data_IF_949115800113
#
_entry.id   IF_949115800113
#
_cell.length_a   1.000
_cell.length_b   1.000
_cell.length_c   1.000
_cell.angle_alpha   90.00
_cell.angle_beta   90.00
_cell.angle_gamma   90.00
#
_symmetry.space_group_name_H-M   'P 1'
#
loop_
_entity.id
_entity.type
_entity.pdbx_description
1 polymer ?
#
# COMPACT_ATOMS: atom_id res chain seq x y z
N UNK A 1 -37.78 -72.01 -20.07
CA UNK A 1 -37.01 -71.12 -20.60
C UNK A 1 -37.42 -70.00 -20.10
N UNK A 2 -36.57 -69.25 -18.50
CA UNK A 2 -37.02 -68.08 -18.43
C UNK A 2 -35.67 -67.30 -18.78
N UNK A 3 -36.23 -65.84 -19.42
CA UNK A 3 -34.98 -65.21 -20.07
C UNK A 3 -34.87 -63.98 -18.83
N UNK A 4 -34.04 -64.07 -18.04
CA UNK A 4 -34.13 -62.96 -17.17
C UNK A 4 -33.51 -61.55 -17.80
N UNK A 5 -34.31 -60.28 -17.32
CA UNK A 5 -33.94 -59.06 -17.46
C UNK A 5 -33.50 -58.35 -17.22
N UNK A 6 -32.18 -58.42 -17.39
CA UNK A 6 -31.05 -57.13 -16.15
C UNK A 6 -31.19 -56.18 -16.42
N UNK A 7 -31.55 -55.12 -15.87
CA UNK A 7 -31.92 -53.84 -15.96
C UNK A 7 -30.29 -53.47 -15.06
N UNK A 8 -29.91 -52.45 -16.16
CA UNK A 8 -28.42 -51.78 -15.26
C UNK A 8 -29.28 -50.58 -15.42
N UNK A 9 -29.39 -49.75 -13.98
CA UNK A 9 -29.80 -48.79 -13.45
C UNK A 9 -28.11 -47.87 -13.64
N UNK A 10 -28.29 -47.44 -14.98
CA UNK A 10 -26.55 -46.05 -14.73
C UNK A 10 -27.04 -45.02 -13.94
N UNK A 11 -26.26 -45.21 -12.73
CA UNK A 11 -26.37 -44.05 -11.91
C UNK A 11 -25.52 -42.80 -12.65
N UNK A 12 -25.96 -42.14 -13.18
CA UNK A 12 -25.82 -40.58 -13.72
C UNK A 12 -25.26 -40.00 -12.29
N UNK A 13 -23.79 -40.24 -11.62
CA UNK A 13 -23.22 -39.07 -10.87
C UNK A 13 -22.65 -37.99 -11.68
N UNK A 14 -23.57 -36.86 -11.37
CA UNK A 14 -23.97 -35.51 -12.20
C UNK A 14 -22.98 -35.10 -11.50
N UNK A 15 -21.36 -34.96 -12.09
CA UNK A 15 -20.05 -33.72 -11.50
C UNK A 15 -20.57 -32.74 -11.17
N UNK A 16 -20.06 -32.54 -10.22
CA UNK A 16 -19.91 -30.80 -9.82
C UNK A 16 -19.80 -29.96 -11.02
N UNK A 17 -20.36 -29.13 -11.46
CA UNK A 17 -20.22 -28.42 -12.82
C UNK A 17 -19.26 -27.09 -12.23
N UNK A 18 -18.16 -27.33 -12.79
CA UNK A 18 -17.18 -26.21 -11.83
C UNK A 18 -17.69 -25.40 -12.77
N UNK A 19 -18.12 -24.29 -11.75
CA UNK A 19 -18.13 -23.20 -12.28
C UNK A 19 -16.96 -22.35 -12.08
N UNK A 20 -16.86 -22.11 -13.60
CA UNK A 20 -15.37 -21.28 -14.15
C UNK A 20 -15.80 -20.05 -13.87
N UNK A 21 -14.94 -19.38 -12.79
CA UNK A 21 -14.87 -18.20 -12.37
C UNK A 21 -14.54 -17.65 -13.64
N UNK A 22 -14.85 -17.43 -14.55
CA UNK A 22 -14.52 -17.04 -16.43
C UNK A 22 -15.29 -15.83 -16.15
N UNK A 23 -14.40 -14.80 -15.99
CA UNK A 23 -14.32 -13.52 -16.07
C UNK A 23 -15.15 -12.54 -15.24
N UNK A 24 -15.11 -12.63 -14.54
CA UNK A 24 -15.75 -11.54 -12.79
C UNK A 24 -14.60 -10.89 -13.33
N UNK A 25 -14.36 -10.21 -13.82
CA UNK A 25 -12.66 -8.87 -13.95
C UNK A 25 -13.57 -7.50 -14.65
N UNK A 26 -13.21 -6.60 -14.14
CA UNK A 26 -13.21 -5.64 -14.87
C UNK A 26 -11.82 -4.18 -13.94
N UNK A 27 -11.75 -3.07 -14.46
CA UNK A 27 -10.94 -2.05 -14.16
C UNK A 27 -10.74 -2.20 -12.73
N UNK A 28 -11.43 -2.60 -11.63
CA UNK A 28 -11.08 -2.33 -10.25
C UNK A 28 -10.35 -3.78 -9.91
N UNK A 29 -10.80 -4.64 -10.60
CA UNK A 29 -9.88 -5.92 -9.86
C UNK A 29 -8.72 -6.16 -10.44
N UNK A 30 -8.47 -5.39 -11.91
CA UNK A 30 -7.48 -5.82 -12.71
C UNK A 30 -6.84 -4.54 -11.88
N UNK A 31 -6.92 -3.29 -11.62
CA UNK A 31 -6.21 -2.44 -10.75
C UNK A 31 -5.36 -2.96 -8.83
N UNK A 32 -6.50 -3.59 -8.55
CA UNK A 32 -6.27 -3.79 -7.45
C UNK A 32 -4.95 -5.31 -7.10
N UNK A 33 -5.35 -6.45 -8.69
CA UNK A 33 -4.48 -7.57 -8.86
C UNK A 33 -3.13 -6.83 -9.53
N UNK A 34 -3.00 -5.94 -10.08
CA UNK A 34 -1.93 -5.23 -10.79
C UNK A 34 -0.48 -4.81 -9.84
N UNK A 35 -1.43 -3.90 -9.05
CA UNK A 35 -0.89 -2.99 -8.03
C UNK A 35 0.52 -3.82 -7.33
N UNK A 36 2.03 -3.12 -7.44
CA UNK A 36 2.96 -3.54 -6.58
C UNK A 36 3.07 -2.63 -5.80
N UNK A 37 4.20 -3.31 -5.15
CA UNK A 37 5.26 -1.92 -4.07
C UNK A 37 6.07 -1.37 -5.21
N UNK A 38 5.99 -0.52 -5.31
CA UNK A 38 7.81 0.00 -6.49
C UNK A 38 8.37 0.55 -5.52
N UNK A 39 9.84 -0.03 -5.67
CA UNK A 39 10.80 1.14 -5.05
C UNK A 39 12.05 1.17 -5.71
N UNK A 40 11.88 1.51 -7.01
CA UNK A 40 12.60 2.37 -7.87
C UNK A 40 11.78 3.69 -8.33
N UNK A 41 11.78 4.17 -8.90
CA UNK A 41 11.34 5.91 -9.43
C UNK A 41 12.11 6.43 -10.58
N UNK A 42 11.49 7.17 -11.42
CA UNK A 42 11.49 8.30 -12.25
C UNK A 42 11.94 9.39 -11.75
N UNK A 43 12.76 10.00 -12.11
CA UNK A 43 12.97 11.62 -11.96
C UNK A 43 12.09 12.35 -11.68
N UNK A 44 10.94 12.28 -12.56
CA UNK A 44 9.69 13.07 -13.15
C UNK A 44 9.18 13.23 -11.42
N UNK A 45 8.88 14.26 -11.26
CA UNK A 45 8.04 15.05 -10.38
C UNK A 45 6.69 14.82 -10.55
N UNK A 46 5.67 13.79 -9.41
CA UNK A 46 4.34 13.68 -9.36
C UNK A 46 3.96 14.85 -9.75
N UNK A 47 2.78 15.48 -10.42
CA UNK A 47 1.92 16.49 -10.29
C UNK A 47 0.85 16.91 -9.06
N UNK A 48 0.66 18.03 -8.73
CA UNK A 48 -0.10 17.98 -7.22
C UNK A 48 -1.28 17.92 -7.15
N UNK A 49 -2.17 18.12 -8.86
CA UNK A 49 -3.39 17.60 -8.87
C UNK A 49 -3.42 16.07 -8.91
N UNK A 50 -2.35 15.22 -9.26
CA UNK A 50 -2.48 13.97 -9.01
C UNK A 50 -2.66 13.74 -7.84
N UNK A 51 -1.45 14.27 -6.67
CA UNK A 51 -1.89 13.78 -5.49
C UNK A 51 -2.80 14.30 -4.33
N UNK A 52 -3.75 15.58 -4.96
CA UNK A 52 -4.94 15.85 -4.70
C UNK A 52 -6.38 14.74 -4.74
N UNK A 53 -6.11 14.08 -6.27
CA UNK A 53 -6.81 13.17 -6.65
C UNK A 53 -6.87 12.08 -5.37
N UNK A 54 -5.54 11.28 -5.29
CA UNK A 54 -5.15 10.31 -4.80
C UNK A 54 -5.46 9.86 -3.22
N UNK A 55 -5.37 11.30 -2.60
CA UNK A 55 -5.79 11.75 -1.46
C UNK A 55 -7.27 12.20 -1.25
N UNK A 56 -7.52 12.94 -1.55
CA UNK A 56 -9.31 12.79 -1.91
C UNK A 56 -9.94 10.99 -2.14
N UNK A 57 -9.33 10.21 -2.64
CA UNK A 57 -9.78 8.63 -3.34
C UNK A 57 -9.41 8.21 -1.54
N UNK A 58 -7.98 8.21 -0.88
CA UNK A 58 -7.47 8.21 0.61
C UNK A 58 -8.74 8.56 1.53
N UNK A 59 -9.05 9.76 1.75
CA UNK A 59 -9.84 10.13 2.49
C UNK A 59 -11.61 9.88 2.83
N UNK A 60 -11.84 9.44 0.95
CA UNK A 60 -12.89 8.46 1.25
C UNK A 60 -13.01 6.85 1.65
N UNK A 61 -12.05 6.37 2.08
CA UNK A 61 -12.45 5.32 2.74
C UNK A 61 -13.32 5.48 4.10
N UNK A 62 -13.90 3.82 4.01
CA UNK A 62 -14.79 3.75 5.05
C UNK A 62 -13.97 3.61 6.40
N UNK A 63 -14.74 4.34 7.06
CA UNK A 63 -14.41 4.22 8.94
C UNK A 63 -15.36 4.31 9.88
N UNK A 64 -14.73 3.87 11.29
CA UNK A 64 -15.74 3.78 12.41
C UNK A 64 -17.03 4.78 12.26
N UNK A 65 -17.90 5.09 12.51
CA UNK A 65 -18.93 6.41 12.26
C UNK A 65 -18.73 7.50 12.18
N UNK A 66 -17.61 7.36 11.05
CA UNK A 66 -17.25 8.36 10.16
C UNK A 66 -16.35 9.80 11.09
N UNK A 67 -16.07 8.93 12.13
CA UNK A 67 -14.70 9.63 12.95
C UNK A 67 -13.49 10.16 12.18
N UNK A 68 -12.83 9.69 11.24
CA UNK A 68 -11.97 9.93 10.44
C UNK A 68 -10.82 10.01 11.06
N UNK A 69 -10.39 8.85 11.87
CA UNK A 69 -9.32 9.03 12.61
C UNK A 69 -7.77 8.94 12.36
N UNK A 70 -7.75 10.03 11.50
CA UNK A 70 -6.50 10.19 10.56
C UNK A 70 -5.87 11.50 10.82
N UNK A 71 -4.71 11.74 10.24
CA UNK A 71 -3.95 12.96 9.91
C UNK A 71 -3.48 12.53 8.48
N UNK A 72 -3.37 13.36 7.23
CA UNK A 72 -2.73 13.03 6.15
C UNK A 72 -1.62 14.32 5.75
N UNK A 73 -0.41 13.88 5.90
CA UNK A 73 0.37 15.07 5.27
C UNK A 73 1.20 14.68 3.90
N UNK A 74 1.19 15.23 2.83
CA UNK A 74 1.91 15.20 1.93
C UNK A 74 3.16 16.16 1.75
N UNK A 75 4.30 15.48 1.24
CA UNK A 75 5.54 15.92 1.68
C UNK A 75 5.81 15.87 -0.11
N UNK A 76 6.01 17.03 -0.60
CA UNK A 76 6.19 17.35 -1.99
C UNK A 76 7.73 17.95 -2.15
N UNK A 77 8.18 18.17 -0.67
CA UNK A 77 9.71 19.20 -0.37
C UNK A 77 10.71 18.00 -0.66
N UNK A 78 11.11 18.88 -1.56
CA UNK A 78 12.70 17.69 -1.90
C UNK A 78 13.92 17.90 -0.89
N UNK A 79 13.75 19.16 0.12
CA UNK A 79 14.88 19.57 1.05
C UNK A 79 14.20 18.56 2.10
N UNK A 80 12.86 18.71 2.43
CA UNK A 80 12.64 17.47 3.36
C UNK A 80 13.17 16.25 3.54
N UNK A 81 13.19 15.54 2.28
CA UNK A 81 13.56 14.33 1.92
C UNK A 81 14.68 14.10 1.79
N UNK A 82 15.66 15.43 1.36
CA UNK A 82 16.92 15.04 1.08
C UNK A 82 17.72 15.24 2.78
N UNK A 83 17.21 15.91 3.82
CA UNK A 83 17.83 16.35 4.73
C UNK A 83 17.42 15.72 5.95
N UNK A 84 16.66 14.89 6.06
CA UNK A 84 15.85 13.35 7.22
C UNK A 84 16.63 12.69 6.69
N UNK A 85 17.55 12.36 4.84
CA UNK A 85 17.79 11.30 4.55
C UNK A 85 19.27 11.43 5.30
N UNK A 86 19.76 12.58 5.19
CA UNK A 86 21.12 12.70 5.55
C UNK A 86 21.64 12.68 6.18
N UNK A 87 20.35 12.74 7.67
CA UNK A 87 20.26 12.34 9.34
C UNK A 87 20.43 10.72 8.97
N UNK A 88 19.32 10.43 8.66
CA UNK A 88 19.36 8.83 8.00
C UNK A 88 20.75 8.13 8.57
N UNK A 89 21.23 8.38 7.22
CA UNK A 89 22.74 7.64 6.26
C UNK A 89 23.69 8.02 7.28
N UNK A 90 23.96 9.25 8.08
CA UNK A 90 25.14 9.72 9.27
C UNK A 90 25.16 8.33 10.35
N UNK A 91 23.87 8.08 10.43
CA UNK A 91 23.71 7.03 11.48
C UNK A 91 24.12 5.54 11.08
N UNK A 92 23.17 5.57 9.92
CA UNK A 92 23.66 4.10 9.41
C UNK A 92 24.16 4.18 7.74
N UNK A 93 25.48 4.84 7.83
CA UNK A 93 25.82 4.42 6.58
C UNK A 93 26.48 3.45 5.71
N UNK A 94 26.15 2.50 6.35
CA UNK A 94 26.38 1.16 5.34
C UNK A 94 24.85 0.96 4.68
N UNK A 95 24.05 1.51 4.61
CA UNK A 95 22.85 1.71 3.76
C UNK A 95 22.85 1.93 2.33
N UNK A 96 23.61 2.96 2.73
CA UNK A 96 24.25 4.12 1.06
C UNK A 96 25.15 3.11 0.12
N UNK A 97 26.16 2.39 1.45
CA UNK A 97 27.19 1.82 0.80
C UNK A 97 26.78 0.80 -0.26
N UNK A 98 25.69 0.06 0.13
CA UNK A 98 25.04 -1.76 -0.45
C UNK A 98 24.30 -1.35 -1.33
N UNK A 99 23.52 -0.22 -1.28
CA UNK A 99 23.25 0.30 -2.57
C UNK A 99 23.23 0.87 -3.61
N UNK A 100 24.19 0.99 -4.57
CA UNK A 100 24.86 2.49 -5.38
C UNK A 100 23.53 3.04 -6.36
N UNK A 101 22.45 2.74 -6.19
CA UNK A 101 21.16 3.58 -7.05
C UNK A 101 20.69 4.31 -5.54
N UNK A 102 21.08 4.04 -4.69
CA UNK A 102 20.30 4.69 -3.35
C UNK A 102 20.51 6.40 -3.16
N UNK A 103 18.90 6.94 -3.06
CA UNK A 103 18.87 8.54 -3.06
C UNK A 103 18.90 8.72 -1.93
N UNK A 104 17.58 7.65 -1.60
CA UNK A 104 16.95 8.24 -0.25
C UNK A 104 16.41 6.88 0.60
N UNK A 105 16.16 7.71 2.00
CA UNK A 105 15.41 5.94 2.96
C UNK A 105 14.23 5.71 2.92
N UNK A 106 13.51 6.66 1.92
CA UNK A 106 11.87 6.28 1.23
C UNK A 106 12.42 5.21 0.03
N UNK A 107 13.11 4.56 -0.25
CA UNK A 107 13.03 3.26 -0.93
C UNK A 107 13.53 4.66 -2.77
N UNK A 108 14.07 5.77 -1.97
CA UNK A 108 14.28 6.45 -3.99
C UNK A 108 12.14 7.81 -4.38
N UNK A 109 11.88 7.39 -3.52
CA UNK A 109 10.60 8.13 -3.82
C UNK A 109 10.66 9.60 -3.84
N UNK A 110 9.93 10.16 -4.76
CA UNK A 110 10.07 11.94 -4.43
C UNK A 110 9.43 12.72 -4.13
N UNK A 111 7.96 11.90 -3.53
CA UNK A 111 7.25 12.36 -3.00
C UNK A 111 6.34 11.35 -1.71
N UNK A 112 5.99 11.85 -1.01
CA UNK A 112 5.76 11.20 0.57
C UNK A 112 4.32 11.38 0.98
N UNK A 113 3.71 10.49 1.31
CA UNK A 113 1.68 10.56 2.13
C UNK A 113 2.08 10.18 3.46
N UNK A 114 2.65 10.86 4.20
CA UNK A 114 2.76 10.22 5.91
C UNK A 114 0.95 10.09 6.52
N UNK A 115 1.11 9.27 6.71
CA UNK A 115 -0.34 8.83 7.80
C UNK A 115 -0.12 8.91 9.23
N UNK A 116 -0.86 9.72 9.99
CA UNK A 116 -0.56 9.58 11.04
C UNK A 116 -1.95 9.20 12.02
N UNK A 117 -1.91 8.34 12.99
CA UNK A 117 -3.23 8.12 14.01
C UNK A 117 -3.48 8.40 15.51
N UNK A 118 -4.10 7.94 16.07
CA UNK A 118 -4.59 8.34 17.66
C UNK A 118 -3.39 7.49 17.92
N UNK A 119 -2.31 7.40 18.92
CA UNK A 119 -1.79 6.79 19.55
C UNK A 119 -1.97 5.19 20.24
N UNK A 120 -3.11 5.34 20.28
CA UNK A 120 -3.87 4.25 21.14
C UNK A 120 -4.71 3.16 19.92
N UNK A 121 -4.13 3.28 19.07
CA UNK A 121 -4.11 2.20 17.85
C UNK A 121 -5.96 2.37 17.36
N UNK A 122 -6.85 3.11 17.76
CA UNK A 122 -8.07 3.14 17.52
C UNK A 122 -8.52 3.19 15.93
N UNK A 123 -7.51 4.14 15.51
CA UNK A 123 -7.33 4.42 13.76
C UNK A 123 -6.82 3.57 12.86
N UNK A 124 -6.24 2.53 13.71
CA UNK A 124 -4.78 1.63 12.40
C UNK A 124 -5.65 1.08 11.31
N UNK A 125 -6.80 0.52 12.05
CA UNK A 125 -7.86 -0.06 10.77
C UNK A 125 -8.39 0.97 9.42
N UNK A 126 -8.46 2.13 10.10
CA UNK A 126 -9.65 3.12 9.19
C UNK A 126 -8.12 3.04 8.11
N UNK A 127 -7.09 3.81 8.97
CA UNK A 127 -5.67 4.35 8.15
C UNK A 127 -5.46 3.00 7.17
N UNK A 128 -5.76 2.27 7.53
CA UNK A 128 -5.27 1.05 6.39
C UNK A 128 -5.76 0.99 5.48
N UNK A 129 -7.33 1.15 5.10
CA UNK A 129 -8.28 1.05 4.51
C UNK A 129 -8.21 3.15 3.68
N UNK A 130 -7.42 3.85 4.28
CA UNK A 130 -7.34 5.24 3.56
C UNK A 130 -6.23 4.76 3.01
N UNK A 131 -4.95 4.09 3.39
CA UNK A 131 -3.90 4.00 2.75
C UNK A 131 -3.92 2.95 1.21
N UNK A 132 -5.14 2.14 1.55
CA UNK A 132 -5.47 1.11 0.55
C UNK A 132 -5.80 2.10 -1.07
N UNK A 133 -6.68 2.60 -0.29
CA UNK A 133 -7.40 3.36 -1.71
C UNK A 133 -6.73 4.88 -2.31
N UNK A 134 -5.64 5.19 -1.55
CA UNK A 134 -4.47 5.68 -2.24
C UNK A 134 -3.72 4.95 -3.10
N UNK A 135 -3.32 4.02 -2.67
CA UNK A 135 -2.57 3.24 -3.14
C UNK A 135 -2.99 2.50 -4.86
N UNK A 136 -4.07 2.52 -4.51
CA UNK A 136 -5.56 1.80 -5.97
C UNK A 136 -5.48 3.21 -6.62
N UNK A 137 -5.83 4.18 -5.75
CA UNK A 137 -6.07 5.41 -7.07
C UNK A 137 -4.93 5.51 -7.74
N UNK A 138 -3.35 5.63 -7.20
CA UNK A 138 -2.10 5.96 -7.45
C UNK A 138 -1.82 5.22 -8.90
N UNK A 139 -2.13 3.65 -8.80
CA UNK A 139 -1.92 2.77 -9.31
C UNK A 139 -2.98 2.99 -10.73
N UNK A 140 -4.29 3.45 -10.74
CA UNK A 140 -4.96 3.81 -11.70
C UNK A 140 -4.58 5.32 -12.60
N UNK A 141 -3.81 6.05 -11.57
CA UNK A 141 -3.27 7.26 -12.57
C UNK A 141 -1.61 6.70 -13.39
N UNK A 142 -1.34 5.67 -13.44
CA UNK A 142 -0.16 5.16 -13.23
C UNK A 142 1.39 5.40 -12.50
N UNK A 143 1.21 6.05 -11.42
CA UNK A 143 1.84 5.76 -10.20
C UNK A 143 2.49 4.88 -9.67
N UNK A 144 3.84 5.06 -8.70
CA UNK A 144 3.68 3.32 -8.07
C UNK A 144 4.08 4.27 -6.88
N UNK A 145 3.66 2.63 -5.71
CA UNK A 145 3.78 3.27 -4.46
C UNK A 145 3.96 2.20 -3.77
N UNK A 146 4.55 2.50 -2.65
CA UNK A 146 5.23 1.64 -1.33
C UNK A 146 4.90 2.13 0.02
N UNK A 147 4.09 1.57 0.34
CA UNK A 147 4.28 1.63 2.40
C UNK A 147 5.52 1.09 2.79
N UNK A 148 5.47 1.88 3.72
CA UNK A 148 7.19 2.14 4.29
C UNK A 148 6.57 2.42 6.44
N UNK A 149 7.49 1.17 6.76
CA UNK A 149 7.85 1.48 8.12
C UNK A 149 9.13 1.91 8.38
N UNK A 150 10.18 1.36 7.85
CA UNK A 150 11.59 1.60 8.21
C UNK A 150 11.74 3.21 8.43
N UNK A 151 11.62 3.97 7.70
CA UNK A 151 11.52 5.92 7.73
C UNK A 151 11.01 6.18 8.80
N UNK A 152 9.36 5.35 9.19
CA UNK A 152 8.33 5.95 10.18
C UNK A 152 9.26 5.83 11.34
N UNK A 153 10.16 4.71 11.84
CA UNK A 153 10.80 4.26 13.29
C UNK A 153 11.99 4.97 13.29
N UNK A 154 12.63 5.60 11.99
CA UNK A 154 13.81 6.49 12.15
C UNK A 154 13.26 8.01 12.87
N UNK A 155 12.40 8.58 12.19
CA UNK A 155 11.58 10.23 12.28
C UNK A 155 11.44 10.14 13.64
N UNK A 156 10.20 9.09 14.35
CA UNK A 156 10.07 8.93 15.67
C UNK A 156 10.72 8.62 16.83
N UNK A 157 11.71 8.23 16.76
CA UNK A 157 12.97 7.37 17.53
C UNK A 157 14.12 8.55 17.69
N UNK A 158 14.78 8.67 16.74
CA UNK A 158 15.59 9.62 16.57
C UNK A 158 15.49 11.60 17.03
N UNK A 159 16.01 11.98 18.07
CA UNK A 159 16.48 13.53 18.50
C UNK A 159 16.49 14.12 17.52
N UNK A 160 17.56 13.66 16.49
CA UNK A 160 17.79 14.58 15.19
C UNK A 160 16.77 15.16 14.52
N UNK A 161 15.34 13.89 14.15
CA UNK A 161 14.89 13.71 12.76
C UNK A 161 13.47 14.93 13.61
N UNK A 162 13.75 15.43 15.22
CA UNK A 162 12.42 15.95 15.91
C UNK A 162 11.93 17.11 15.20
N UNK A 163 12.79 18.29 14.39
CA UNK A 163 12.53 19.79 13.91
C UNK A 163 11.63 18.97 12.71
N UNK A 164 11.86 17.89 11.93
CA UNK A 164 11.17 17.70 10.85
C UNK A 164 9.95 16.79 11.36
N UNK A 165 10.40 16.24 11.97
CA UNK A 165 8.17 15.93 12.89
C UNK A 165 7.57 17.04 13.43
N UNK A 166 8.16 18.46 13.87
CA UNK A 166 7.26 19.16 14.29
C UNK A 166 6.95 19.51 12.62
N UNK A 167 7.76 19.99 11.60
CA UNK A 167 7.02 20.11 9.79
C UNK A 167 6.04 19.34 9.85
N UNK A 168 5.88 18.37 9.83
CA UNK A 168 5.06 17.23 9.52
C UNK A 168 3.53 17.99 9.94
N UNK A 169 3.85 18.60 11.07
CA UNK A 169 2.44 19.30 12.44
C UNK A 169 1.72 18.34 12.59
N UNK A 170 2.31 16.76 13.20
CA UNK A 170 0.89 16.04 13.61
C UNK A 170 -0.06 16.43 14.41
N UNK A 171 -0.87 16.31 14.51
CA UNK A 171 -1.91 16.41 16.02
C UNK A 171 -1.43 16.06 17.21
N UNK A 172 -1.76 16.87 18.29
CA UNK A 172 -1.71 15.76 19.87
C UNK A 172 -2.26 14.66 19.82
N UNK A 173 -1.83 13.93 20.64
CA UNK A 173 -2.14 12.49 20.86
C UNK A 173 -2.20 11.19 19.29
N UNK A 174 -1.47 11.63 18.59
CA UNK A 174 -1.27 11.07 17.39
C UNK A 174 0.51 10.52 17.02
N UNK A 175 0.42 9.91 16.43
CA UNK A 175 1.67 8.96 15.69
C UNK A 175 1.76 9.04 14.66
N UNK A 176 2.44 9.08 14.28
CA UNK A 176 2.78 8.85 12.37
C UNK A 176 3.12 7.11 12.67
N UNK A 177 2.02 6.59 11.91
CA UNK A 177 1.66 5.05 11.56
C UNK A 177 2.75 5.26 10.27
N UNK A 178 2.66 5.06 9.10
CA UNK A 178 3.04 4.96 7.72
C UNK A 178 3.63 5.84 6.77
N UNK A 179 4.23 5.63 6.42
CA UNK A 179 4.86 6.39 5.24
C UNK A 179 4.13 5.83 3.82
N UNK A 180 3.96 6.53 3.16
CA UNK A 180 3.57 5.96 1.14
C UNK A 180 4.41 6.81 0.62
N UNK A 181 5.42 6.13 -0.06
CA UNK A 181 6.20 6.44 -1.21
C UNK A 181 5.72 6.67 -2.19
N UNK A 182 5.78 7.99 -3.47
CA UNK A 182 4.79 7.94 -4.30
C UNK A 182 5.93 8.19 -5.67
N UNK A 183 5.74 7.82 -6.74
CA UNK A 183 6.31 8.77 -8.14
C UNK A 183 6.03 8.14 -9.03
N UNK A 184 6.63 8.19 -10.40
CA UNK A 184 6.63 7.57 -11.27
C UNK A 184 6.96 6.01 -11.69
N UNK A 185 6.83 5.16 -11.39
CA UNK A 185 7.53 3.81 -11.47
C UNK A 185 8.72 3.75 -12.37
N UNK A 186 10.09 3.27 -12.30
CA UNK A 186 10.81 2.95 -12.96
C UNK A 186 11.16 1.12 -12.77
N UNK A 187 10.65 0.05 -12.68
CA UNK A 187 10.44 -0.95 -12.08
C UNK A 187 9.09 -1.74 -12.28
N UNK A 188 8.99 -2.71 -12.85
CA UNK A 188 7.95 -3.87 -12.80
C UNK A 188 7.93 -4.45 -11.70
N UNK A 189 7.74 -4.67 -10.58
CA UNK A 189 7.95 -5.90 -9.76
C UNK A 189 7.02 -6.72 -10.08
N UNK A 190 7.44 -8.30 -9.93
CA UNK A 190 6.84 -9.39 -10.48
C UNK A 190 6.02 -9.92 -8.79
N UNK A 191 4.00 -10.20 -9.47
CA UNK A 191 3.84 -10.39 -8.42
C UNK A 191 3.93 -11.62 -7.76
N UNK A 192 4.21 -11.96 -6.22
CA UNK A 192 4.80 -13.06 -5.53
C UNK A 192 3.46 -13.92 -5.35
N UNK A 193 3.71 -14.98 -5.15
CA UNK A 193 2.36 -15.98 -4.62
C UNK A 193 2.04 -15.24 -3.22
N UNK A 194 0.88 -15.40 -3.37
CA UNK A 194 -0.44 -15.52 -2.39
C UNK A 194 -0.53 -17.12 -1.67
N UNK A 195 -0.94 -16.53 -0.58
CA UNK A 195 -0.87 -18.21 0.05
C UNK A 195 -2.42 -18.75 0.27
N UNK A 196 -3.34 -18.95 -0.04
CA UNK A 196 -4.56 -19.16 -0.56
C UNK A 196 -4.88 -20.19 0.67
N UNK A 197 -4.24 -20.92 1.50
CA UNK A 197 -4.77 -21.85 2.13
C UNK A 197 -5.49 -21.24 3.88
N UNK A 198 -4.92 -19.99 3.71
CA UNK A 198 -5.35 -19.25 5.16
C UNK A 198 -7.08 -18.60 4.97
N UNK A 199 -7.49 -18.58 3.82
CA UNK A 199 -9.03 -18.37 3.53
C UNK A 199 -9.87 -19.31 3.56
N UNK A 200 -10.48 -19.83 4.46
CA UNK A 200 -11.59 -20.39 4.70
C UNK A 200 -12.84 -19.89 4.37
N UNK A 201 -13.91 -20.57 3.80
CA UNK A 201 -15.46 -20.67 3.59
C UNK A 201 -16.29 -21.33 4.18
N UNK A 202 -16.83 -20.33 5.32
CA UNK A 202 -17.84 -21.15 6.25
C UNK A 202 -19.33 -21.12 5.62
N UNK A 203 -19.68 -22.42 5.31
CA UNK A 203 -21.22 -22.75 4.33
C UNK A 203 -22.08 -22.87 5.88
#
# INVERSE_FOLDING_TARGET
MRKSLLLMLCALVGAPALVQAQDLTNEVIDCILARRSVRKYKDTPVEHEKLAVIVNCGINAPNGMNRQPWAVRVVEDPAFITETTALFVAKNPQMAERDPNFKNMYRNAPTLICVATPEDGSGDVDAGLLGENIMLAAQSLGLGTCCLGGPVRFLVTDESAEPYMQRLNIPEGYVLNYIIGVGYPDESPEAKPRDASKVEYIQ
#
